data_IF_854632755531
#
_entry.id   IF_854632755531
#
_cell.length_a   1.000
_cell.length_b   1.000
_cell.length_c   1.000
_cell.angle_alpha   90.00
_cell.angle_beta   90.00
_cell.angle_gamma   90.00
#
_symmetry.space_group_name_H-M   'P 1'
#
loop_
_entity.id
_entity.type
_entity.pdbx_description
1 polymer ?
#
# COMPACT_ATOMS: atom_id res chain seq x y z
N UNK A 1 5.06 -18.48 -5.80
CA UNK A 1 5.40 -18.36 -6.61
C UNK A 1 6.46 -16.77 -7.51
N UNK A 2 7.77 -16.62 -7.48
CA UNK A 2 8.68 -15.63 -7.73
C UNK A 2 9.15 -15.84 -9.25
N UNK A 3 8.30 -14.77 -9.54
CA UNK A 3 8.63 -14.59 -11.02
C UNK A 3 10.02 -13.89 -11.08
N UNK A 4 11.18 -14.69 -11.79
CA UNK A 4 11.77 -13.76 -12.82
C UNK A 4 12.85 -12.97 -12.66
N UNK A 5 13.45 -12.91 -11.34
CA UNK A 5 14.67 -12.21 -10.54
C UNK A 5 16.19 -12.89 -10.15
N UNK A 6 16.99 -12.23 -10.88
CA UNK A 6 18.83 -12.63 -10.71
C UNK A 6 18.64 -12.44 -8.74
N UNK A 7 18.46 -13.30 -7.93
CA UNK A 7 18.98 -12.90 -6.50
C UNK A 7 19.95 -12.82 -6.29
N UNK A 8 20.51 -11.16 -6.41
CA UNK A 8 21.82 -10.55 -6.22
C UNK A 8 21.56 -10.31 -4.50
N UNK A 9 23.02 -10.02 -4.07
CA UNK A 9 23.20 -9.66 -2.85
C UNK A 9 22.45 -7.99 -2.35
N UNK A 10 22.47 -7.16 -3.23
CA UNK A 10 21.62 -5.73 -3.50
C UNK A 10 19.95 -6.23 -4.19
N UNK A 11 19.85 -5.92 -2.76
CA UNK A 11 18.07 -6.16 -3.63
C UNK A 11 17.49 -5.86 -4.80
N UNK A 12 16.63 -6.73 -5.34
CA UNK A 12 15.91 -6.68 -6.43
C UNK A 12 14.81 -6.34 -6.96
N UNK A 13 14.40 -4.87 -7.59
CA UNK A 13 13.41 -4.48 -8.04
C UNK A 13 13.15 -5.20 -9.73
N UNK A 14 12.27 -6.26 -9.30
CA UNK A 14 11.50 -6.35 -10.90
C UNK A 14 10.90 -5.04 -11.03
N UNK A 15 11.29 -4.24 -12.19
CA UNK A 15 10.37 -3.32 -12.76
C UNK A 15 9.76 -3.30 -14.56
N UNK A 16 9.33 -2.04 -14.80
CA UNK A 16 9.11 -1.83 -16.67
C UNK A 16 8.12 -3.19 -16.66
N UNK A 17 7.89 -3.47 -18.03
CA UNK A 17 6.70 -4.18 -18.61
C UNK A 17 6.34 -5.66 -18.23
N UNK A 18 7.84 -6.43 -18.45
CA UNK A 18 8.11 -7.69 -17.72
C UNK A 18 6.82 -7.91 -16.77
N UNK A 19 7.49 -7.38 -15.90
CA UNK A 19 6.91 -7.22 -14.39
C UNK A 19 5.72 -6.99 -14.06
N UNK A 20 5.18 -6.08 -15.10
CA UNK A 20 3.60 -6.12 -15.13
C UNK A 20 2.54 -7.03 -15.82
N UNK A 21 3.17 -7.36 -16.70
CA UNK A 21 2.70 -8.51 -17.57
C UNK A 21 2.49 -9.75 -16.99
N UNK A 22 3.66 -9.90 -15.92
CA UNK A 22 3.66 -11.36 -15.33
C UNK A 22 2.62 -10.90 -13.86
N UNK A 23 2.33 -9.50 -13.20
CA UNK A 23 1.14 -9.79 -12.80
C UNK A 23 0.02 -9.74 -13.43
N UNK A 24 -0.06 -9.23 -14.66
CA UNK A 24 -1.61 -9.28 -15.18
C UNK A 24 -2.04 -11.19 -15.38
N UNK A 25 -1.21 -11.67 -15.71
CA UNK A 25 -0.97 -13.41 -16.14
C UNK A 25 -1.86 -14.19 -14.61
N UNK A 26 -0.64 -13.34 -13.60
CA UNK A 26 -0.82 -14.73 -12.48
C UNK A 26 -1.91 -14.17 -11.21
N UNK A 27 -2.11 -12.34 -11.53
CA UNK A 27 -2.92 -12.06 -10.71
C UNK A 27 -2.71 -11.94 -8.67
N UNK A 28 -2.00 -11.65 -8.10
CA UNK A 28 -1.97 -11.88 -6.46
C UNK A 28 -3.29 -11.93 -5.81
N UNK A 29 -3.31 -13.38 -4.69
CA UNK A 29 -4.40 -13.05 -3.61
C UNK A 29 -4.36 -12.18 -2.95
N UNK A 30 -3.01 -11.47 -2.61
CA UNK A 30 -2.85 -10.71 -1.87
C UNK A 30 -1.67 -9.84 -1.87
N UNK A 31 -1.63 -8.32 -2.09
CA UNK A 31 -0.57 -7.75 -1.78
C UNK A 31 -0.35 -6.62 -0.97
N UNK A 32 1.18 -6.57 0.00
CA UNK A 32 1.59 -5.81 0.75
C UNK A 32 2.25 -4.79 -0.01
N UNK A 33 2.05 -3.14 0.12
CA UNK A 33 2.68 -2.27 -0.13
C UNK A 33 3.38 -1.10 0.66
N UNK A 34 4.56 -0.81 0.21
CA UNK A 34 5.43 0.33 1.49
C UNK A 34 4.14 1.73 0.88
N UNK A 35 3.93 2.56 1.39
CA UNK A 35 3.56 3.82 0.75
C UNK A 35 4.33 4.88 1.66
N UNK A 36 4.69 5.78 0.83
CA UNK A 36 5.62 7.45 1.63
C UNK A 36 4.70 7.99 2.04
N UNK A 37 2.96 8.18 1.35
CA UNK A 37 2.23 9.33 1.61
C UNK A 37 0.99 8.82 1.20
N UNK A 38 0.12 9.57 2.45
CA UNK A 38 -1.67 9.56 1.71
C UNK A 38 -2.00 10.85 1.68
N UNK A 39 -2.43 11.51 0.69
CA UNK A 39 -3.06 12.90 0.20
C UNK A 39 -4.12 12.51 1.27
N UNK A 40 -4.81 14.23 0.98
CA UNK A 40 -5.70 14.58 1.88
C UNK A 40 -7.00 13.69 1.39
N UNK A 41 -6.75 13.71 0.15
CA UNK A 41 -7.95 13.25 -0.64
C UNK A 41 -7.93 11.53 -0.58
N UNK A 42 -7.45 11.16 0.10
CA UNK A 42 -6.73 9.78 0.45
C UNK A 42 -6.12 8.58 -0.90
N UNK A 43 -5.34 9.47 -1.76
CA UNK A 43 -4.32 9.19 -2.60
C UNK A 43 -3.39 8.56 -1.92
N UNK A 44 -2.57 7.44 -2.25
CA UNK A 44 -1.34 6.34 -1.80
C UNK A 44 -0.87 7.16 -2.83
N UNK A 45 0.77 7.59 -2.34
CA UNK A 45 1.99 7.69 -3.04
C UNK A 45 2.94 7.32 -2.47
N UNK A 46 4.09 7.01 -3.67
CA UNK A 46 5.39 6.70 -3.38
C UNK A 46 6.13 7.56 -3.77
N UNK A 47 7.32 7.87 -3.61
CA UNK A 47 8.51 8.37 -3.86
C UNK A 47 9.27 8.17 -5.01
N UNK A 48 8.86 7.18 -6.15
CA UNK A 48 9.64 6.46 -7.21
C UNK A 48 8.62 6.10 -8.31
N UNK A 49 8.70 7.20 -9.49
CA UNK A 49 8.24 7.13 -10.40
C UNK A 49 8.30 5.78 -10.70
N UNK A 50 9.02 5.04 -10.98
CA UNK A 50 9.68 3.59 -11.62
C UNK A 50 8.60 2.60 -10.77
N UNK A 51 8.69 2.75 -9.13
CA UNK A 51 7.68 1.69 -8.68
C UNK A 51 6.54 2.16 -8.32
N UNK A 52 5.84 3.37 -8.98
CA UNK A 52 4.60 3.60 -8.96
C UNK A 52 3.81 2.93 -9.68
N UNK A 53 4.20 2.72 -11.40
CA UNK A 53 3.68 1.78 -12.01
C UNK A 53 3.53 0.56 -11.81
N UNK A 54 4.41 -0.09 -11.02
CA UNK A 54 4.38 -1.71 -10.85
C UNK A 54 3.36 -1.66 -9.55
N UNK A 55 3.40 -1.13 -8.72
CA UNK A 55 2.44 -0.91 -7.19
C UNK A 55 1.33 -0.57 -7.41
N UNK A 56 0.97 0.29 -8.62
CA UNK A 56 -0.11 0.52 -8.85
C UNK A 56 -0.86 -0.74 -9.35
N UNK A 57 -0.15 -1.85 -10.01
CA UNK A 57 -1.11 -2.68 -10.41
C UNK A 57 -1.10 -3.40 -9.76
N UNK A 58 0.27 -4.18 -8.58
CA UNK A 58 -0.32 -4.77 -7.62
C UNK A 58 -1.65 -4.51 -7.02
N UNK A 59 -1.79 -3.42 -6.68
CA UNK A 59 -2.82 -2.93 -5.90
C UNK A 59 -4.08 -3.21 -6.79
N UNK A 60 -4.13 -3.00 -7.92
CA UNK A 60 -5.26 -3.07 -8.80
C UNK A 60 -5.87 -4.38 -9.10
N UNK A 61 -4.75 -5.09 -9.27
CA UNK A 61 -4.68 -6.65 -9.45
C UNK A 61 -5.10 -7.61 -8.39
N UNK A 62 -5.12 -7.32 -7.05
CA UNK A 62 -4.57 -8.04 -6.10
C UNK A 62 -6.07 -8.43 -5.48
N UNK A 63 -6.75 -9.49 -4.77
CA UNK A 63 -8.20 -9.46 -4.33
C UNK A 63 -8.34 -9.08 -3.13
N UNK A 64 -6.88 -8.75 -2.20
CA UNK A 64 -6.73 -8.04 -1.01
C UNK A 64 -5.08 -7.03 -0.94
N UNK A 65 -5.55 -6.01 -0.81
CA UNK A 65 -4.47 -4.89 -0.82
C UNK A 65 -4.09 -4.14 0.49
N UNK A 66 -3.46 -4.62 1.34
CA UNK A 66 -2.50 -3.98 2.34
C UNK A 66 -1.50 -2.80 2.20
N UNK A 67 -1.03 -1.57 3.18
CA UNK A 67 -0.71 -0.91 2.88
C UNK A 67 0.21 -0.85 4.13
N UNK A 68 1.27 -0.88 4.06
CA UNK A 68 2.67 -0.28 5.48
C UNK A 68 2.74 1.42 5.05
N UNK A 69 2.35 2.32 5.99
CA UNK A 69 2.51 3.24 6.21
C UNK A 69 3.63 3.77 7.54
N UNK A 70 5.14 4.25 7.19
CA UNK A 70 5.96 3.55 7.98
C UNK A 70 6.92 5.47 8.46
N UNK A 71 6.00 6.59 7.78
CA UNK A 71 6.90 7.63 7.82
C UNK A 71 5.49 8.73 7.84
N UNK A 72 5.95 9.55 8.95
CA UNK A 72 5.08 10.65 8.60
C UNK A 72 4.93 11.58 7.40
N UNK A 73 4.17 12.11 7.15
CA UNK A 73 4.13 12.98 5.80
C UNK A 73 5.47 14.21 5.84
N UNK A 74 5.53 14.05 4.79
CA UNK A 74 6.95 14.98 4.44
C UNK A 74 6.82 15.29 3.50
N UNK A 75 6.74 16.74 3.73
CA UNK A 75 6.61 17.98 2.60
C UNK A 75 8.22 18.51 1.49
N UNK A 76 7.27 18.87 0.62
CA UNK A 76 8.24 18.64 -0.51
C UNK A 76 9.04 17.69 -0.96
N UNK A 77 8.52 16.68 -0.78
CA UNK A 77 9.17 15.25 -1.85
C UNK A 77 8.09 15.24 -2.73
N UNK A 78 8.56 14.42 -4.50
CA UNK A 78 7.39 13.72 -5.12
C UNK A 78 6.78 12.92 -5.28
N UNK A 79 5.67 13.32 -5.58
CA UNK A 79 4.46 11.99 -5.20
C UNK A 79 3.75 11.37 -6.24
N UNK A 80 4.07 10.43 -6.47
CA UNK A 80 3.78 9.39 -7.73
C UNK A 80 2.36 8.32 -7.37
N UNK A 81 1.08 8.46 -7.82
CA UNK A 81 0.32 8.39 -7.30
C UNK A 81 -0.17 6.87 -7.39
N UNK A 82 -0.47 5.95 -6.49
CA UNK A 82 -0.80 4.41 -6.66
C UNK A 82 -1.77 3.37 -6.40
N UNK A 83 -2.61 4.39 -5.83
CA UNK A 83 -4.33 3.97 -5.66
C UNK A 83 -4.49 5.06 -4.15
N UNK A 84 -5.89 3.92 -3.84
CA UNK A 84 -7.04 4.97 -3.00
C UNK A 84 -6.95 4.56 -1.82
N UNK A 85 -6.81 5.05 -0.47
CA UNK A 85 -7.30 4.57 0.89
C UNK A 85 -8.41 3.43 0.91
N UNK A 86 -9.25 4.19 0.29
CA UNK A 86 -10.54 3.19 0.31
C UNK A 86 -10.56 1.91 -0.29
N UNK A 87 -9.94 1.39 -1.24
CA UNK A 87 -9.41 0.40 -1.89
C UNK A 87 -8.66 -1.09 -1.27
N UNK A 88 -8.39 -0.41 -0.17
CA UNK A 88 -7.43 -1.33 0.69
C UNK A 88 -8.24 -1.56 1.88
N UNK A 89 -7.61 -3.34 1.60
CA UNK A 89 -8.89 -4.11 2.94
C UNK A 89 -8.10 -3.83 4.32
N UNK A 90 -6.78 -3.06 4.24
CA UNK A 90 -5.80 -2.76 5.71
C UNK A 90 -4.75 -1.68 5.26
N UNK A 91 -4.18 -1.23 6.77
CA UNK A 91 -3.35 -0.56 6.88
C UNK A 91 -2.51 -0.62 7.69
N UNK A 92 -0.99 -0.35 7.91
CA UNK A 92 -0.55 -1.04 9.01
C UNK A 92 0.57 0.10 9.40
N UNK A 93 0.51 0.90 10.29
CA UNK A 93 1.19 2.14 10.53
C UNK A 93 1.28 2.14 11.87
N UNK A 94 2.70 2.44 12.48
CA UNK A 94 2.85 3.16 13.72
C UNK A 94 2.33 4.01 14.84
N UNK A 95 1.80 3.95 15.78
CA UNK A 95 1.09 4.95 16.43
C UNK A 95 1.30 6.39 16.31
N UNK A 96 2.30 6.72 16.17
CA UNK A 96 3.24 8.28 16.06
C UNK A 96 2.92 8.70 14.23
N UNK A 97 2.54 7.82 13.60
CA UNK A 97 2.24 8.04 12.07
C UNK A 97 0.40 7.80 12.07
N UNK A 98 -0.22 7.20 12.41
CA UNK A 98 -1.32 7.12 12.25
C UNK A 98 -2.22 8.09 12.80
N UNK A 99 -1.65 8.81 14.07
CA UNK A 99 -1.80 9.99 14.53
C UNK A 99 -2.13 11.35 13.55
N UNK A 100 -1.06 11.46 12.63
CA UNK A 100 -1.10 12.06 11.26
C UNK A 100 -2.11 12.22 10.31
N UNK A 101 -2.37 10.60 10.21
CA UNK A 101 -3.22 10.12 8.96
C UNK A 101 -4.83 9.99 9.51
N UNK A 102 -5.18 10.06 11.10
CA UNK A 102 -6.40 9.50 11.57
C UNK A 102 -7.37 10.28 10.71
N UNK A 103 -7.93 11.69 10.53
CA UNK A 103 -8.75 11.99 9.90
C UNK A 103 -9.21 11.88 8.85
N UNK A 104 -8.04 11.33 7.95
CA UNK A 104 -8.26 10.45 6.42
C UNK A 104 -8.71 9.12 6.45
N UNK A 105 -8.03 8.61 7.95
CA UNK A 105 -8.45 7.29 8.02
C UNK A 105 -10.12 6.93 8.20
N UNK A 106 -10.15 7.71 8.67
CA UNK A 106 -12.00 7.61 9.54
C UNK A 106 -12.89 8.01 8.33
N UNK A 107 -12.37 9.16 7.21
CA UNK A 107 -12.88 9.76 5.88
C UNK A 107 -13.15 8.39 4.79
N UNK A 108 -12.19 7.53 5.08
CA UNK A 108 -12.52 6.72 3.84
C UNK A 108 -12.86 5.45 4.71
N UNK A 109 -13.57 5.57 5.89
CA UNK A 109 -14.14 4.56 6.88
C UNK A 109 -13.66 3.33 7.08
N UNK A 110 -12.15 3.23 7.46
CA UNK A 110 -11.29 2.68 8.08
C UNK A 110 -11.68 2.68 9.70
N UNK A 111 -11.78 1.39 10.49
CA UNK A 111 -11.96 1.18 11.82
C UNK A 111 -10.41 0.73 12.02
N UNK A 112 -10.05 1.26 13.44
CA UNK A 112 -8.88 0.71 14.35
C UNK A 112 -9.29 -0.48 14.70
N UNK A 113 -8.66 -1.63 14.34
CA UNK A 113 -8.73 -2.79 14.86
C UNK A 113 -7.16 -2.63 15.55
N UNK A 114 -7.09 -2.24 16.90
CA UNK A 114 -5.94 -2.33 17.43
C UNK A 114 -5.20 -3.71 18.02
N UNK A 115 -3.87 -3.76 17.48
CA UNK A 115 -2.82 -4.80 17.55
C UNK A 115 -1.85 -4.90 18.52
N UNK A 116 -1.04 -3.56 18.84
CA UNK A 116 -0.19 -3.48 19.34
C UNK A 116 0.26 -1.79 20.06
N UNK A 117 0.61 -1.67 20.77
CA UNK A 117 0.80 0.07 21.60
C UNK A 117 1.64 0.63 20.81
N UNK A 118 2.57 -0.03 20.06
CA UNK A 118 3.60 0.56 19.32
C UNK A 118 3.03 0.80 17.30
N UNK A 119 1.89 -0.34 16.97
CA UNK A 119 1.53 -0.56 15.96
C UNK A 119 0.11 -0.64 15.92
N UNK A 120 -0.32 0.27 14.68
CA UNK A 120 -2.37 0.16 14.50
C UNK A 120 -2.28 -0.35 13.22
N UNK A 121 -3.36 -1.25 13.25
CA UNK A 121 -3.84 -2.00 12.09
C UNK A 121 -5.33 -1.21 11.65
N UNK A 122 -5.39 -0.21 10.98
CA UNK A 122 -6.68 -0.03 10.60
C UNK A 122 -7.14 -0.78 8.92
N UNK A 123 -8.48 -1.20 9.72
CA UNK A 123 -8.86 -2.25 8.61
C UNK A 123 -10.73 -1.61 7.88
N UNK A 124 -10.31 -1.64 6.48
CA UNK A 124 -11.83 -1.52 6.01
C UNK A 124 -12.46 -2.40 5.96
N UNK A 125 -14.08 -2.40 7.01
CA UNK A 125 -14.80 -3.09 7.08
C UNK A 125 -15.84 -3.90 5.74
N UNK A 126 -15.72 -2.86 4.66
CA UNK A 126 -16.39 -2.98 3.58
C UNK A 126 -15.84 -4.27 2.37
N UNK A 127 -14.59 -4.66 2.96
CA UNK A 127 -13.96 -5.33 1.86
C UNK A 127 -13.27 -6.64 3.06
N UNK A 128 -13.87 -6.94 3.99
CA UNK A 128 -13.61 -7.82 4.78
C UNK A 128 -15.09 -8.58 4.69
N UNK A 129 -15.48 -9.42 4.26
CA UNK A 129 -17.01 -9.96 4.62
C UNK A 129 -17.27 -10.85 5.51
N UNK A 130 -18.24 -10.47 6.17
CA UNK A 130 -18.75 -11.32 7.01
C UNK A 130 -18.62 -12.83 6.96
N UNK A 131 -17.77 -13.63 7.86
CA UNK A 131 -17.98 -14.96 7.45
C UNK A 131 -19.32 -15.26 8.02
#
# INVERSE_FOLDING_TARGET
MLLGGVLGRSGQALGGEIAIQSLQQFQPSCCLVMVDHISEDGTLNVKTKVAAALLSECLRLSGQSIAVVAQRPIHDVARYPVGKLNTLSAIITPQIVAAEYHSRFLADGLTNSYTNNECLTWINPTLHQAR
#
